data_IF_720820224948
#
_entry.id   IF_720820224948
#
_cell.length_a   1.000
_cell.length_b   1.000
_cell.length_c   1.000
_cell.angle_alpha   90.00
_cell.angle_beta   90.00
_cell.angle_gamma   90.00
#
_symmetry.space_group_name_H-M   'P 1'
#
loop_
_entity.id
_entity.type
_entity.pdbx_description
1 polymer ?
#
# COMPACT_ATOMS: atom_id res chain seq x y z
N UNK A 1 3.60 13.67 13.27
CA UNK A 1 2.09 13.47 12.96
C UNK A 1 1.44 13.14 14.35
N UNK A 2 0.49 13.42 14.63
CA UNK A 2 0.30 12.58 15.94
C UNK A 2 -0.27 11.65 16.13
N UNK A 3 -0.36 10.40 16.97
CA UNK A 3 -0.54 9.26 17.28
C UNK A 3 -1.75 8.01 16.86
N UNK A 4 -2.71 9.21 16.75
CA UNK A 4 -4.09 8.55 16.63
C UNK A 4 -4.18 8.78 15.02
N UNK A 5 -3.40 9.68 14.52
CA UNK A 5 -3.59 9.29 12.61
C UNK A 5 -2.45 8.78 12.05
N UNK A 6 -0.95 8.19 12.93
CA UNK A 6 -0.24 8.05 12.65
C UNK A 6 -0.65 6.31 12.52
N UNK A 7 -1.85 5.91 12.91
CA UNK A 7 -2.19 4.24 12.95
C UNK A 7 -3.06 4.06 11.91
N UNK A 8 -3.35 5.48 11.25
CA UNK A 8 -4.51 5.04 10.19
C UNK A 8 -3.34 5.26 8.51
N UNK A 9 -3.95 4.26 7.83
CA UNK A 9 -2.94 4.20 6.26
C UNK A 9 -3.51 5.37 5.36
N UNK A 10 -4.89 5.81 5.81
CA UNK A 10 -4.89 7.05 5.10
C UNK A 10 -3.98 8.27 5.31
N UNK A 11 -3.02 8.25 6.22
CA UNK A 11 -2.27 9.49 6.75
C UNK A 11 -0.78 9.46 5.93
N UNK A 12 -0.76 7.86 4.97
CA UNK A 12 0.43 7.68 4.64
C UNK A 12 0.24 8.19 2.73
N UNK A 13 0.95 8.92 1.92
CA UNK A 13 0.77 9.13 0.53
C UNK A 13 2.49 8.82 -0.31
N UNK A 14 1.81 8.69 -1.07
CA UNK A 14 2.75 8.21 -1.92
C UNK A 14 3.65 9.28 -2.73
N UNK A 15 4.51 9.48 -2.63
CA UNK A 15 5.47 10.08 -3.03
C UNK A 15 6.32 9.46 -4.78
N UNK A 16 5.75 10.07 -5.58
CA UNK A 16 6.06 9.15 -6.98
C UNK A 16 6.38 10.59 -7.73
N UNK A 17 7.46 10.44 -8.77
CA UNK A 17 7.29 11.57 -9.81
C UNK A 17 6.43 11.41 -10.67
N UNK A 18 5.96 13.05 -10.93
CA UNK A 18 4.88 12.67 -12.48
C UNK A 18 4.83 11.64 -14.14
N UNK A 19 6.60 11.80 -13.98
CA UNK A 19 7.14 11.79 -15.30
C UNK A 19 7.95 10.66 -15.85
N UNK A 20 7.99 9.61 -14.90
CA UNK A 20 9.38 8.29 -15.05
C UNK A 20 8.35 7.83 -16.52
N UNK A 21 8.93 7.82 -17.32
CA UNK A 21 8.66 6.54 -18.75
C UNK A 21 8.33 5.56 -18.66
N UNK A 22 7.62 4.47 -18.58
CA UNK A 22 7.22 3.28 -17.83
C UNK A 22 6.83 2.37 -19.04
N UNK A 23 7.66 2.75 -20.41
CA UNK A 23 7.34 1.97 -21.33
C UNK A 23 7.73 0.51 -20.98
N UNK A 24 8.87 -0.02 -20.14
CA UNK A 24 8.84 -1.01 -19.43
C UNK A 24 9.25 -1.77 -18.54
N UNK A 25 8.37 -0.91 -17.29
CA UNK A 25 7.82 -1.61 -16.00
C UNK A 25 6.46 -2.01 -15.88
N UNK A 26 5.97 -3.07 -16.51
CA UNK A 26 4.36 -3.91 -16.20
C UNK A 26 4.04 -4.01 -14.75
N UNK A 27 5.48 -3.92 -13.85
CA UNK A 27 5.25 -4.93 -12.59
C UNK A 27 5.06 -3.79 -11.10
N UNK A 28 5.58 -2.65 -11.20
CA UNK A 28 5.79 -1.67 -10.25
C UNK A 28 4.82 -1.24 -9.64
N UNK A 29 3.71 -0.86 -10.31
CA UNK A 29 2.47 0.08 -10.13
C UNK A 29 1.62 -0.97 -9.17
N UNK A 30 0.64 -0.86 -7.79
CA UNK A 30 -0.51 -0.61 -7.45
C UNK A 30 -1.84 -0.11 -7.88
N UNK A 31 -1.59 0.14 -9.66
CA UNK A 31 -2.00 1.44 -9.93
C UNK A 31 -3.60 0.82 -10.36
N UNK A 32 -4.42 1.12 -10.40
CA UNK A 32 -5.76 1.06 -11.45
C UNK A 32 -4.75 0.53 -13.04
N UNK A 33 -5.49 -0.35 -13.49
CA UNK A 33 -5.10 -0.27 -14.68
C UNK A 33 -6.13 1.02 -15.51
N UNK A 34 -5.53 1.79 -16.47
CA UNK A 34 -6.12 2.65 -16.75
C UNK A 34 -6.00 4.27 -16.02
N UNK A 35 -5.65 4.09 -14.90
CA UNK A 35 -5.23 5.17 -13.83
C UNK A 35 -3.99 5.81 -14.43
N UNK A 36 -4.11 7.13 -14.16
CA UNK A 36 -3.35 8.87 -14.97
C UNK A 36 -2.53 8.53 -13.59
N UNK A 37 -0.82 8.92 -13.19
CA UNK A 37 -0.37 8.62 -12.24
C UNK A 37 0.43 9.98 -11.78
N UNK A 38 -0.20 11.05 -12.60
CA UNK A 38 0.17 12.13 -12.14
C UNK A 38 -0.84 12.38 -11.27
N UNK A 39 -2.52 12.27 -11.31
CA UNK A 39 -3.33 12.01 -10.49
C UNK A 39 -3.21 11.48 -9.26
N UNK A 40 -2.06 10.32 -9.29
CA UNK A 40 -1.42 9.09 -8.05
C UNK A 40 -0.64 10.17 -7.27
N UNK A 41 -0.06 11.13 -7.34
CA UNK A 41 1.00 11.67 -6.56
C UNK A 41 0.30 12.36 -5.02
N UNK A 42 0.93 11.82 -4.44
CA UNK A 42 0.48 11.94 -2.70
C UNK A 42 -0.78 12.12 -2.47
N UNK A 43 -1.69 10.33 -2.98
CA UNK A 43 -2.68 10.14 -3.00
C UNK A 43 -2.68 8.88 -1.52
N UNK A 44 -3.11 8.83 -0.53
CA UNK A 44 -3.06 7.77 0.22
C UNK A 44 -2.90 6.51 -0.14
N UNK A 45 -1.86 5.56 0.25
CA UNK A 45 -1.82 4.08 0.15
C UNK A 45 -3.06 3.24 0.64
N UNK A 46 -3.22 3.73 1.42
CA UNK A 46 -4.86 3.15 1.57
C UNK A 46 -5.89 3.10 0.13
N UNK A 47 -5.50 3.68 -0.79
CA UNK A 47 -6.46 3.39 -1.89
C UNK A 47 -5.73 2.45 -3.25
N UNK A 48 -4.31 2.15 -2.63
CA UNK A 48 -3.92 0.91 -3.23
C UNK A 48 -5.07 -0.58 -3.83
N UNK A 49 -4.82 -0.49 -5.04
CA UNK A 49 -5.74 -1.45 -5.06
C UNK A 49 -5.36 -3.18 -4.81
N UNK A 50 -6.42 -3.48 -3.92
CA UNK A 50 -6.37 -4.85 -3.48
C UNK A 50 -6.03 -5.65 -3.89
N UNK A 51 -5.39 -7.12 -3.84
CA UNK A 51 -4.83 -7.91 -4.20
C UNK A 51 -6.48 -9.18 -4.21
N UNK A 52 -6.45 -8.97 -5.88
CA UNK A 52 -7.91 -9.77 -6.28
C UNK A 52 -9.02 -9.40 -6.64
N UNK A 53 -8.83 -7.55 -7.10
CA UNK A 53 -10.03 -6.74 -7.82
C UNK A 53 -10.08 -6.97 -8.90
N UNK A 54 -9.41 -7.78 -9.95
CA UNK A 54 -9.00 -8.28 -11.08
C UNK A 54 -10.84 -9.01 -11.77
N UNK A 55 -11.40 -9.51 -10.82
CA UNK A 55 -13.09 -10.16 -10.94
C UNK A 55 -14.15 -9.16 -10.33
N UNK A 56 -14.13 -8.61 -11.43
CA UNK A 56 -15.30 -7.18 -11.19
C UNK A 56 -16.76 -7.75 -12.18
N UNK A 57 -17.02 -9.29 -12.82
CA UNK A 57 -17.57 -9.23 -13.46
C UNK A 57 -18.71 -10.23 -13.53
N UNK A 58 -18.69 -10.22 -11.82
CA UNK A 58 -19.79 -11.54 -11.59
C UNK A 58 -20.46 -10.67 -10.00
N UNK A 59 -21.49 -10.46 -10.45
CA UNK A 59 -22.73 -9.67 -9.85
C UNK A 59 -23.26 -10.57 -8.69
N UNK A 60 -22.72 -11.73 -8.44
CA UNK A 60 -22.99 -12.87 -7.49
C UNK A 60 -22.05 -12.45 -5.96
N UNK A 61 -21.01 -11.70 -6.00
CA UNK A 61 -19.91 -11.81 -4.91
C UNK A 61 -19.95 -10.15 -4.26
N UNK A 62 -20.40 -9.17 -4.63
CA UNK A 62 -20.69 -8.32 -4.39
C UNK A 62 -20.90 -8.26 -2.56
N UNK A 63 -21.88 -8.80 -2.13
CA UNK A 63 -22.03 -9.40 -0.87
C UNK A 63 -21.08 -9.73 -0.33
N UNK A 64 -20.09 -10.63 -0.53
CA UNK A 64 -18.72 -11.48 0.48
C UNK A 64 -18.00 -10.45 0.18
N UNK A 65 -17.37 -9.99 -0.98
CA UNK A 65 -16.37 -8.40 -0.99
C UNK A 65 -16.74 -7.33 0.39
N UNK A 66 -17.76 -7.06 0.26
CA UNK A 66 -18.15 -6.29 1.20
C UNK A 66 -17.68 -6.25 2.77
N UNK A 67 -18.13 -7.48 3.01
CA UNK A 67 -17.70 -8.26 4.47
C UNK A 67 -16.33 -8.70 5.23
N UNK A 68 -15.50 -8.96 3.52
CA UNK A 68 -14.35 -8.86 3.65
C UNK A 68 -12.87 -7.62 3.98
N UNK A 69 -13.58 -6.29 3.50
CA UNK A 69 -12.91 -4.91 3.40
C UNK A 69 -11.63 -5.12 4.07
N UNK A 70 -11.82 -5.54 5.67
CA UNK A 70 -10.62 -5.24 6.74
C UNK A 70 -9.51 -5.61 6.37
N UNK A 71 -9.52 -6.85 5.22
CA UNK A 71 -8.34 -7.87 5.00
C UNK A 71 -7.37 -7.42 3.33
N UNK A 72 -8.36 -6.55 2.72
CA UNK A 72 -7.99 -6.55 1.15
C UNK A 72 -6.80 -5.28 1.29
N UNK A 73 -5.56 -4.93 2.30
CA UNK A 73 -4.61 -3.56 2.17
C UNK A 73 -3.31 -3.89 2.04
N UNK A 74 -3.41 -3.67 0.08
CA UNK A 74 -1.56 -4.33 0.09
C UNK A 74 -0.56 -3.66 1.12
N UNK A 75 -0.92 -3.07 2.30
CA UNK A 75 0.31 -2.42 3.29
C UNK A 75 -0.77 -3.34 4.70
N UNK A 76 0.31 -3.00 5.23
CA UNK A 76 0.27 -4.14 7.08
C UNK A 76 1.35 -2.45 7.45
N UNK A 77 0.53 -2.02 8.79
CA UNK A 77 0.69 -0.84 9.55
C UNK A 77 0.97 -1.63 11.30
N UNK A 78 2.10 -1.83 11.80
CA UNK A 78 2.19 -2.29 13.22
C UNK A 78 2.72 -1.05 14.09
N UNK A 79 2.36 -0.73 15.00
CA UNK A 79 3.04 -0.20 15.90
C UNK A 79 3.66 -0.51 16.76
N UNK A 80 4.73 -0.52 17.46
CA UNK A 80 5.11 -0.95 19.09
C UNK A 80 4.04 -0.36 20.26
N UNK A 81 4.34 -1.78 21.23
CA UNK A 81 3.14 -1.71 22.47
C UNK A 81 3.60 -0.31 23.12
N UNK A 82 4.49 0.61 22.76
CA UNK A 82 4.21 1.74 23.61
C UNK A 82 4.00 2.84 22.76
N UNK A 83 3.54 2.68 20.98
CA UNK A 83 3.25 3.67 19.96
C UNK A 83 4.29 4.32 19.93
N UNK A 84 5.72 4.26 20.42
CA UNK A 84 6.92 5.22 19.71
C UNK A 84 7.14 4.97 18.29
N UNK A 85 7.24 3.67 17.91
CA UNK A 85 7.56 3.46 16.30
C UNK A 85 6.19 2.99 15.23
N UNK A 86 6.52 2.97 14.40
CA UNK A 86 5.02 3.01 13.98
C UNK A 86 5.90 2.29 12.43
N UNK A 87 5.78 1.48 12.17
CA UNK A 87 6.18 0.30 10.55
C UNK A 87 5.21 0.21 9.66
N UNK A 88 5.67 0.56 8.90
CA UNK A 88 4.60 -0.09 7.40
C UNK A 88 5.21 -0.91 6.79
N UNK A 89 4.52 -2.17 6.01
CA UNK A 89 5.32 -2.78 5.00
C UNK A 89 4.22 -2.95 3.98
N UNK A 90 4.57 -3.05 2.82
CA UNK A 90 3.92 -3.03 1.52
C UNK A 90 4.03 -5.04 1.38
N UNK A 91 2.78 -5.37 0.57
CA UNK A 91 2.94 -7.03 0.97
C UNK A 91 3.04 -7.45 -0.39
N UNK A 92 3.08 -6.22 -2.09
CA UNK A 92 3.50 -6.43 -2.84
C UNK A 92 4.85 -7.16 -2.80
N UNK A 93 5.48 -5.57 -2.32
CA UNK A 93 7.37 -6.03 -2.20
C UNK A 93 7.69 -5.99 -1.06
N UNK A 94 7.97 -7.04 -0.54
CA UNK A 94 7.91 -7.98 0.81
C UNK A 94 9.55 -7.21 1.74
N UNK A 95 10.00 -6.80 1.25
CA UNK A 95 11.27 -6.05 0.86
C UNK A 95 11.37 -4.71 1.50
N UNK A 96 10.25 -4.27 1.42
CA UNK A 96 9.99 -2.52 1.46
C UNK A 96 9.45 -2.50 2.83
N UNK A 97 10.31 -1.82 3.56
CA UNK A 97 9.59 -1.08 4.95
C UNK A 97 9.66 0.49 5.05
N UNK A 98 8.72 1.16 5.43
CA UNK A 98 9.14 2.53 5.80
C UNK A 98 8.60 2.44 7.57
N UNK A 99 9.19 3.20 8.24
CA UNK A 99 8.96 3.42 9.58
C UNK A 99 9.24 5.28 9.93
N UNK A 100 8.44 5.62 10.79
CA UNK A 100 8.50 6.64 11.22
C UNK A 100 8.10 6.81 13.06
N UNK A 101 8.72 7.83 13.60
CA UNK A 101 8.41 7.87 15.02
C UNK A 101 7.24 9.13 15.24
N UNK A 102 6.12 8.39 15.70
CA UNK A 102 5.45 9.88 15.95
C UNK A 102 5.45 11.19 16.40
N UNK A 103 4.94 12.19 16.64
CA UNK A 103 4.65 13.27 17.46
C UNK A 103 6.26 13.87 16.85
N UNK A 104 7.18 13.27 16.54
CA UNK A 104 8.33 13.95 16.09
C UNK A 104 8.48 14.01 14.08
N UNK A 105 9.38 14.69 13.46
CA UNK A 105 9.77 15.18 12.22
C UNK A 105 10.65 13.75 11.59
N UNK A 106 10.65 12.65 12.41
CA UNK A 106 11.42 11.76 11.61
C UNK A 106 10.54 10.64 11.35
N UNK A 107 11.10 10.08 10.12
CA UNK A 107 11.02 8.84 9.18
C UNK A 107 11.87 8.40 8.11
N UNK A 108 11.52 7.30 8.12
CA UNK A 108 12.59 7.12 7.07
C UNK A 108 12.08 5.36 6.16
N UNK A 109 12.26 5.43 5.43
CA UNK A 109 12.08 3.87 4.43
C UNK A 109 13.30 3.35 3.62
N UNK A 110 13.21 1.83 3.53
CA UNK A 110 14.71 1.42 3.28
C UNK A 110 13.41 -0.09 1.98
N UNK A 111 14.36 -0.31 0.84
CA UNK A 111 13.63 -1.41 0.17
C UNK A 111 15.18 -2.77 0.68
N UNK A 112 14.97 -4.02 0.97
CA UNK A 112 15.97 -4.48 1.13
C UNK A 112 15.41 -5.84 0.64
N UNK A 113 15.69 -6.63 -0.61
CA UNK A 113 15.39 -7.56 -1.47
C UNK A 113 15.63 -7.74 -2.80
N UNK A 114 15.47 -9.18 -2.91
CA UNK A 114 15.34 -8.65 -4.85
C UNK A 114 15.06 -8.19 -5.28
N UNK A 115 14.43 -7.29 -5.23
CA UNK A 115 13.23 -6.20 -6.58
C UNK A 115 12.58 -7.29 -7.16
N UNK A 116 11.89 -8.23 -6.58
CA UNK A 116 10.63 -8.96 -7.02
C UNK A 116 9.64 -9.09 -6.07
N UNK A 117 8.56 -8.94 -6.83
CA UNK A 117 7.16 -9.01 -6.78
C UNK A 117 6.77 -10.08 -6.02
N UNK A 118 6.13 -9.65 -4.92
CA UNK A 118 4.73 -11.09 -4.79
C UNK A 118 3.37 -11.38 -5.67
N UNK A 119 3.71 -11.99 -6.23
CA UNK A 119 2.55 -12.29 -7.47
C UNK A 119 1.20 -13.01 -6.65
N UNK A 120 1.77 -13.87 -5.76
CA UNK A 120 0.95 -14.79 -4.89
C UNK A 120 0.25 -14.27 -3.51
N UNK A 121 0.62 -12.81 -3.43
CA UNK A 121 -0.24 -12.04 -2.31
C UNK A 121 -2.01 -12.35 -2.38
N UNK A 122 -2.74 -12.42 -4.05
CA UNK A 122 -3.77 -12.47 -3.84
C UNK A 122 -4.61 -13.78 -3.40
N UNK A 123 -3.86 -14.96 -2.89
CA UNK A 123 -3.98 -15.93 -2.51
C UNK A 123 -3.77 -16.36 -1.47
N UNK A 124 -2.91 -15.42 -0.34
CA UNK A 124 -2.22 -15.22 0.83
C UNK A 124 -3.14 -14.76 1.52
N UNK A 125 -4.13 -13.88 1.65
CA UNK A 125 -5.08 -13.30 2.46
C UNK A 125 -6.53 -13.37 2.32
#
# INVERSE_FOLDING_TARGET
MPVSDALKLESYLHYRLPDSDVSFAPTTLVCPPGGDRALQFLEPISKDYPPGELFKNNHCLDNIQKALNPLRSCWTLQSDSLQEVVTIQNLWWPGFRSYHIPETGEFNSIYVGYGERNDDLPFMI
#
